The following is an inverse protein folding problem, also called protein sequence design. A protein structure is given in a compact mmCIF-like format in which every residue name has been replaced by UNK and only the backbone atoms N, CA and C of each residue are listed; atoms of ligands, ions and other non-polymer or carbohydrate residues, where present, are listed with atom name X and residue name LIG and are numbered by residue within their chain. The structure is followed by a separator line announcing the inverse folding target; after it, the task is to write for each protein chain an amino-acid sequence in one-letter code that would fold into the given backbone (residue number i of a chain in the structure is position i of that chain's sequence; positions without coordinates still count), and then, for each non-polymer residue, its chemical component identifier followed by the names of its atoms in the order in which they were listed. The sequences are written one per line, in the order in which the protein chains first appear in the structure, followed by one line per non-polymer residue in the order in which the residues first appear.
data_IF_143631793819
#
_entry.id   IF_143631793819
#
_cell.length_a   1.000
_cell.length_b   1.000
_cell.length_c   1.000
_cell.angle_alpha   90.00
_cell.angle_beta   90.00
_cell.angle_gamma   90.00
#
_symmetry.space_group_name_H-M   'P 1'
#
loop_
_entity.id
_entity.type
_entity.pdbx_description
1 polymer ?
#
# COMPACT_ATOMS: atom_id res chain seq x y z
N UNK A 1 -47.69 26.51 55.02
CA UNK A 1 -46.66 26.86 55.16
C UNK A 1 -45.55 26.14 54.52
N UNK A 2 -45.19 26.70 53.09
CA UNK A 2 -43.87 26.56 52.32
C UNK A 2 -44.10 25.19 51.61
N UNK A 3 -44.44 25.35 50.74
CA UNK A 3 -43.99 23.85 49.42
C UNK A 3 -43.01 25.01 48.72
N UNK A 4 -41.35 24.32 48.60
CA UNK A 4 -40.39 24.58 48.12
C UNK A 4 -40.10 23.44 46.93
N UNK A 5 -40.79 24.05 45.96
CA UNK A 5 -40.48 23.38 44.42
C UNK A 5 -39.03 23.75 44.02
N UNK A 6 -38.55 22.82 43.58
CA UNK A 6 -36.84 22.72 42.87
C UNK A 6 -36.86 22.03 41.74
N UNK A 7 -36.75 23.67 41.19
CA UNK A 7 -36.74 23.56 39.80
C UNK A 7 -35.64 23.29 39.04
N UNK A 8 -35.27 22.20 38.96
CA UNK A 8 -33.99 21.54 38.25
C UNK A 8 -34.03 22.00 37.30
N UNK A 9 -33.40 23.22 36.77
CA UNK A 9 -32.90 23.65 35.82
C UNK A 9 -32.32 22.65 34.52
N UNK A 10 -32.50 21.87 33.56
CA UNK A 10 -32.19 21.00 32.51
C UNK A 10 -31.41 22.47 31.70
N UNK A 11 -30.02 22.59 31.78
CA UNK A 11 -29.15 23.05 31.19
C UNK A 11 -28.66 22.03 29.60
N UNK A 12 -29.97 21.76 29.19
CA UNK A 12 -29.86 21.04 27.63
C UNK A 12 -28.43 22.29 26.89
N UNK A 13 -27.70 21.99 26.91
CA UNK A 13 -26.42 22.63 26.19
C UNK A 13 -26.81 22.57 24.68
N UNK A 14 -27.15 22.98 23.81
CA UNK A 14 -27.03 23.05 22.42
C UNK A 14 -25.36 22.70 22.09
N UNK A 15 -24.94 21.78 22.07
CA UNK A 15 -23.25 21.31 21.41
C UNK A 15 -23.86 21.78 19.72
N UNK A 16 -23.39 22.77 19.03
CA UNK A 16 -23.46 22.75 17.55
C UNK A 16 -22.67 21.45 17.29
N UNK A 17 -22.97 20.72 16.51
CA UNK A 17 -22.39 19.50 15.99
C UNK A 17 -21.39 20.46 15.53
N UNK A 18 -20.20 19.79 15.62
CA UNK A 18 -18.41 20.05 14.43
C UNK A 18 -19.14 19.85 12.99
N UNK A 19 -18.57 21.20 12.59
CA UNK A 19 -18.26 21.58 10.90
C UNK A 19 -17.42 20.48 10.76
N UNK A 20 -18.62 19.96 9.10
CA UNK A 20 -17.79 18.79 8.29
C UNK A 20 -16.71 19.16 8.00
N UNK A 21 -15.61 18.45 8.25
CA UNK A 21 -14.29 18.14 7.32
C UNK A 21 -14.08 18.92 6.18
N UNK A 22 -13.17 19.71 5.93
CA UNK A 22 -12.83 20.61 4.57
C UNK A 22 -12.37 19.52 3.45
N UNK A 23 -12.24 18.65 3.84
CA UNK A 23 -11.79 16.94 2.55
C UNK A 23 -13.06 16.71 2.48
N UNK A 24 -13.19 15.75 1.41
CA UNK A 24 -14.20 15.15 0.71
C UNK A 24 -13.24 13.64 0.24
N UNK A 25 -13.49 12.36 0.92
CA UNK A 25 -13.27 10.83 0.57
C UNK A 25 -14.29 11.00 -0.79
N UNK A 26 -13.26 10.68 -2.08
CA UNK A 26 -13.71 10.64 -3.55
C UNK A 26 -13.65 9.06 -3.44
N UNK A 27 -13.41 8.23 -2.65
CA UNK A 27 -13.12 6.80 -2.99
C UNK A 27 -13.32 6.27 -1.51
N UNK A 28 -14.14 4.56 -1.85
CA UNK A 28 -13.64 3.76 -0.61
C UNK A 28 -12.31 3.68 -0.25
N UNK A 29 -11.72 2.49 0.80
CA UNK A 29 -11.23 1.91 0.55
C UNK A 29 -10.47 0.90 -0.11
N UNK A 30 -11.12 0.28 -0.89
CA UNK A 30 -10.54 -0.71 -2.28
C UNK A 30 -10.43 -0.18 -2.56
N UNK A 31 -11.47 1.08 -3.36
CA UNK A 31 -10.90 1.76 -4.56
C UNK A 31 -9.48 2.98 -4.15
N UNK A 32 -9.32 3.24 -3.27
CA UNK A 32 -8.03 3.54 -2.87
C UNK A 32 -6.97 2.85 -2.88
N UNK A 33 -7.32 1.62 -2.29
CA UNK A 33 -6.46 0.67 -2.70
C UNK A 33 -5.75 0.31 -3.77
N UNK A 34 -7.03 0.03 -4.58
CA UNK A 34 -6.68 -0.34 -6.08
C UNK A 34 -6.56 0.80 -6.95
N UNK A 35 -6.68 2.12 -7.27
CA UNK A 35 -6.31 2.81 -7.80
C UNK A 35 -5.46 3.93 -7.89
N UNK A 36 -4.33 4.14 -6.65
CA UNK A 36 -3.75 5.14 -5.71
C UNK A 36 -2.77 3.99 -5.25
N UNK A 37 -3.14 3.20 -4.60
CA UNK A 37 -1.69 2.60 -3.70
C UNK A 37 -1.21 2.01 -4.01
N UNK A 38 -1.60 0.72 -5.25
CA UNK A 38 -1.05 -0.79 -6.06
C UNK A 38 -0.78 -0.37 -6.97
N UNK A 39 -0.91 0.78 -7.71
CA UNK A 39 0.00 1.54 -8.97
C UNK A 39 1.36 1.88 -8.36
N UNK A 40 1.10 2.89 -7.54
CA UNK A 40 2.56 3.48 -6.47
C UNK A 40 3.71 2.29 -6.03
N UNK A 41 3.15 1.11 -5.60
CA UNK A 41 3.76 0.28 -4.49
C UNK A 41 3.98 -0.11 -5.97
N UNK A 42 3.74 -0.82 -6.68
CA UNK A 42 3.94 -1.34 -8.06
C UNK A 42 5.53 -0.52 -8.78
N UNK A 43 4.79 0.38 -9.08
CA UNK A 43 6.29 1.52 -9.84
C UNK A 43 7.27 1.29 -8.88
N UNK A 44 6.88 1.42 -7.52
CA UNK A 44 8.34 1.91 -6.42
C UNK A 44 9.37 0.70 -6.27
N UNK A 45 8.51 -1.10 -6.61
CA UNK A 45 9.00 -1.92 -6.36
C UNK A 45 9.56 -2.72 -7.73
N UNK A 46 8.87 -2.32 -8.89
CA UNK A 46 9.74 -2.83 -10.08
C UNK A 46 10.78 -1.94 -10.54
N UNK A 47 11.35 -1.25 -9.88
CA UNK A 47 12.42 0.46 -10.17
C UNK A 47 13.46 -0.51 -9.85
N UNK A 48 13.74 -1.84 -9.06
CA UNK A 48 14.81 -2.23 -8.45
C UNK A 48 14.82 -3.64 -8.33
N UNK A 49 15.64 -4.47 -8.67
CA UNK A 49 15.99 -5.82 -8.54
C UNK A 49 16.83 -6.60 -9.32
N UNK A 50 16.45 -7.71 -9.41
CA UNK A 50 17.60 -9.05 -10.07
C UNK A 50 16.75 -10.36 -11.02
N UNK A 51 17.40 -10.06 -12.21
CA UNK A 51 16.57 -10.73 -13.27
C UNK A 51 17.43 -12.27 -13.38
N UNK A 52 17.25 -13.53 -13.39
CA UNK A 52 18.12 -14.60 -13.21
C UNK A 52 17.04 -15.40 -14.49
N UNK A 53 18.00 -15.22 -15.86
CA UNK A 53 17.55 -16.18 -17.08
C UNK A 53 18.58 -17.11 -17.45
N UNK A 54 18.82 -17.79 -18.23
CA UNK A 54 19.62 -18.70 -19.21
C UNK A 54 20.52 -17.79 -19.46
N UNK A 55 21.13 -16.81 -20.00
CA UNK A 55 21.91 -15.75 -20.20
C UNK A 55 22.68 -15.66 -19.30
N UNK A 56 22.37 -14.89 -18.04
CA UNK A 56 22.86 -14.60 -16.86
C UNK A 56 21.94 -14.02 -15.56
N UNK A 57 22.74 -13.42 -14.62
CA UNK A 57 21.84 -12.34 -14.06
C UNK A 57 22.28 -10.88 -14.20
N UNK A 58 21.16 -10.25 -14.35
CA UNK A 58 21.17 -8.62 -14.51
C UNK A 58 20.45 -7.77 -13.52
N UNK A 59 20.76 -6.64 -13.07
CA UNK A 59 20.23 -6.06 -12.40
C UNK A 59 19.12 -5.06 -12.76
N UNK A 60 18.00 -4.62 -12.37
CA UNK A 60 17.02 -3.78 -12.80
C UNK A 60 17.04 -2.07 -11.81
N UNK A 61 17.55 -1.19 -12.16
CA UNK A 61 17.87 -0.05 -11.21
C UNK A 61 17.50 1.33 -12.59
N UNK A 62 16.71 2.58 -12.27
CA UNK A 62 16.71 3.30 -12.46
C UNK A 62 18.35 4.09 -12.67
N UNK A 63 18.25 4.55 -14.43
CA UNK A 63 19.95 4.89 -15.31
C UNK A 63 19.56 6.62 -15.42
N UNK A 64 18.50 6.92 -15.44
CA UNK A 64 18.09 8.54 -15.74
C UNK A 64 17.66 9.28 -14.47
N UNK A 65 17.47 10.58 -14.53
CA UNK A 65 17.00 11.23 -13.57
C UNK A 65 15.26 11.18 -13.47
N UNK A 66 15.02 10.92 -14.65
CA UNK A 66 13.38 11.14 -14.95
C UNK A 66 12.77 9.67 -14.57
N UNK A 67 13.59 8.88 -14.48
CA UNK A 67 13.24 7.14 -14.07
C UNK A 67 13.42 7.33 -12.40
N UNK A 68 14.56 8.33 -11.67
CA UNK A 68 14.48 8.09 -10.27
C UNK A 68 13.57 9.51 -9.70
N UNK A 69 12.68 9.95 -10.46
CA UNK A 69 12.19 10.84 -10.01
C UNK A 69 10.47 10.15 -10.56
N UNK A 70 10.43 9.35 -11.07
CA UNK A 70 9.31 8.57 -11.29
C UNK A 70 9.31 7.64 -9.93
N UNK A 71 10.65 7.09 -9.23
CA UNK A 71 10.37 6.11 -8.24
C UNK A 71 9.88 7.28 -6.72
N UNK A 72 10.26 8.58 -7.02
CA UNK A 72 9.97 9.79 -6.04
C UNK A 72 8.86 9.84 -5.70
N UNK A 73 8.17 9.87 -6.80
CA UNK A 73 6.93 10.17 -6.90
C UNK A 73 6.09 9.11 -6.42
N UNK A 74 6.21 7.78 -6.69
CA UNK A 74 5.60 6.34 -6.35
C UNK A 74 5.63 6.49 -4.75
N UNK A 75 6.81 6.70 -4.13
CA UNK A 75 7.45 6.91 -2.85
C UNK A 75 6.36 7.87 -2.23
N UNK A 76 6.05 9.01 -2.37
CA UNK A 76 5.16 10.03 -2.00
C UNK A 76 3.80 9.65 -1.73
N UNK A 77 3.25 9.10 -3.30
CA UNK A 77 2.07 8.65 -3.32
C UNK A 77 1.79 7.25 -2.20
N UNK A 78 2.16 6.75 -1.92
CA UNK A 78 2.48 5.57 -0.77
C UNK A 78 2.70 6.00 0.50
N UNK A 79 3.48 7.21 1.18
CA UNK A 79 3.43 8.10 2.43
C UNK A 79 1.89 9.17 2.21
N UNK A 80 1.77 9.45 1.22
CA UNK A 80 0.58 10.14 1.68
C UNK A 80 -0.83 9.49 1.25
N UNK A 81 -0.26 8.23 1.01
CA UNK A 81 -1.83 7.30 1.34
C UNK A 81 -1.72 6.82 2.24
N UNK A 82 -0.92 6.97 3.03
CA UNK A 82 -1.30 6.64 4.80
C UNK A 82 -2.12 7.62 5.57
N UNK A 83 -1.87 9.00 5.08
CA UNK A 83 -2.84 10.11 5.37
C UNK A 83 -4.11 9.81 4.78
N UNK A 84 -4.75 9.93 3.87
CA UNK A 84 -5.29 9.31 3.07
C UNK A 84 -6.79 7.84 3.58
N UNK A 85 -5.84 7.16 4.39
CA UNK A 85 -6.57 6.08 5.04
C UNK A 85 -6.52 6.67 6.56
N UNK A 86 -6.51 7.40 6.80
CA UNK A 86 -6.78 7.97 7.66
C UNK A 86 -7.88 9.00 8.22
N UNK A 87 -8.43 9.26 7.31
CA UNK A 87 -9.59 10.00 6.90
C UNK A 87 -11.01 8.93 8.19
N UNK A 88 -11.66 9.47 8.08
CA UNK A 88 -12.45 9.41 9.77
C UNK A 88 -13.10 8.35 8.62
N UNK A 89 -13.65 8.48 7.71
CA UNK A 89 -14.63 7.59 6.73
C UNK A 89 -14.26 6.01 6.92
N UNK A 90 -12.92 6.29 6.61
CA UNK A 90 -12.01 4.96 6.24
C UNK A 90 -11.49 4.62 7.49
N UNK A 91 -10.92 5.37 8.30
CA UNK A 91 -10.57 5.14 9.78
C UNK A 91 -11.47 4.28 10.98
N UNK A 92 -12.36 5.06 11.09
CA UNK A 92 -13.78 4.39 11.84
C UNK A 92 -13.33 4.33 13.02
N UNK A 93 -12.26 5.14 13.69
CA UNK A 93 -11.58 4.78 14.92
C UNK A 93 -11.04 3.31 15.51
N UNK A 94 -10.79 2.49 14.32
CA UNK A 94 -10.02 1.18 14.31
C UNK A 94 -8.55 1.86 14.99
N UNK A 95 -7.78 1.03 16.06
CA UNK A 95 -6.52 1.44 16.38
C UNK A 95 -5.69 0.47 15.42
N UNK A 96 -5.96 -0.46 15.17
CA UNK A 96 -4.92 -1.39 14.37
C UNK A 96 -4.98 -0.73 13.26
N UNK A 97 -6.19 -0.15 12.31
CA UNK A 97 -5.91 0.42 10.98
C UNK A 97 -5.11 1.77 11.43
N UNK A 98 -5.35 2.77 12.22
CA UNK A 98 -4.53 3.59 12.52
C UNK A 98 -3.01 3.51 12.83
N UNK A 99 -2.86 2.37 13.38
CA UNK A 99 -1.46 2.30 13.42
C UNK A 99 -0.72 1.71 12.16
N UNK A 100 -1.50 1.13 11.77
CA UNK A 100 -0.80 0.48 9.80
C UNK A 100 -0.08 1.76 9.18
N UNK A 101 -1.52 2.19 9.14
CA UNK A 101 -1.72 3.64 8.37
C UNK A 101 -0.12 4.91 8.38
N UNK A 102 -0.59 4.68 9.93
CA UNK A 102 0.86 5.39 10.45
C UNK A 102 1.97 4.49 9.68
N UNK A 103 2.79 3.50 10.14
CA UNK A 103 3.70 3.12 9.49
C UNK A 103 3.90 2.72 8.37
N UNK A 104 2.88 3.29 7.37
CA UNK A 104 2.88 3.40 5.71
C UNK A 104 3.16 4.83 5.52
N UNK A 105 2.76 6.13 6.22
CA UNK A 105 3.27 6.71 6.40
C UNK A 105 5.02 6.79 6.61
N UNK A 106 5.51 6.50 7.39
CA UNK A 106 6.58 6.04 7.84
C UNK A 106 7.79 5.55 6.80
N UNK A 107 7.13 4.22 6.23
CA UNK A 107 8.02 3.71 5.54
C UNK A 107 7.71 4.49 4.24
N UNK A 108 7.04 5.09 4.04
CA UNK A 108 6.27 5.90 2.34
C UNK A 108 7.78 7.14 2.58
N UNK A 109 7.92 7.81 3.67
CA UNK A 109 9.03 9.04 3.89
C UNK A 109 10.38 8.21 3.71
N UNK A 110 10.67 6.47 4.50
CA UNK A 110 12.03 6.15 4.34
C UNK A 110 12.63 5.81 2.81
N UNK A 111 11.20 5.52 2.22
CA UNK A 111 11.00 5.05 0.76
C UNK A 111 11.21 6.08 -0.18
N UNK A 112 10.70 7.84 -0.14
CA UNK A 112 11.48 8.95 -0.54
C UNK A 112 12.51 9.14 -0.35
N UNK A 113 13.12 9.03 0.70
CA UNK A 113 14.91 9.58 1.42
C UNK A 113 15.57 8.05 0.05
N UNK A 114 15.46 7.05 0.52
CA UNK A 114 16.15 5.84 -0.40
C UNK A 114 15.99 6.67 -2.32
N UNK A 115 14.82 6.91 -2.81
CA UNK A 115 14.45 6.95 -3.72
C UNK A 115 15.50 8.42 -4.15
N UNK A 116 15.67 9.54 -3.98
CA UNK A 116 16.02 10.90 -3.63
C UNK A 116 17.04 10.56 -3.64
N UNK A 117 18.18 10.24 -2.91
CA UNK A 117 19.52 9.22 -2.53
C UNK A 117 19.98 9.12 -3.85
N UNK A 118 19.19 7.68 -4.67
CA UNK A 118 19.11 6.69 -5.93
C UNK A 118 20.34 5.81 -5.41
N UNK A 119 19.66 5.40 -4.58
CA UNK A 119 20.02 3.94 -3.40
C UNK A 119 19.56 2.89 -4.43
N UNK A 120 19.58 1.83 -4.91
CA UNK A 120 18.61 0.89 -5.51
C UNK A 120 18.96 -0.33 -4.97
N UNK A 121 20.03 -0.61 -3.45
CA UNK A 121 19.88 -1.12 -2.69
C UNK A 121 19.12 -0.76 -1.36
N UNK A 122 18.64 0.40 -1.05
CA UNK A 122 17.90 0.88 0.14
C UNK A 122 16.64 1.07 -0.63
N UNK A 123 16.08 1.25 -1.92
CA UNK A 123 14.90 1.02 -2.20
C UNK A 123 14.68 -0.15 -2.17
N UNK A 124 15.05 -1.42 -2.50
CA UNK A 124 14.66 -2.87 -2.32
C UNK A 124 14.90 -2.77 -0.91
N UNK A 125 16.00 -2.63 -0.31
CA UNK A 125 15.67 -2.95 1.71
C UNK A 125 14.23 -2.17 2.60
N UNK A 126 13.90 -1.24 1.79
CA UNK A 126 12.67 -0.39 2.49
C UNK A 126 11.40 -0.73 1.05
N UNK A 127 11.53 -1.06 0.01
CA UNK A 127 10.05 -1.88 -0.38
C UNK A 127 9.96 -3.53 0.41
N UNK A 128 10.61 -3.90 0.86
CA UNK A 128 10.57 -5.13 1.03
C UNK A 128 9.47 -4.35 3.40
N UNK A 129 10.19 -3.61 4.03
CA UNK A 129 9.34 -3.25 4.73
C UNK A 129 8.05 -2.43 4.47
N UNK A 130 7.75 -1.53 3.09
CA UNK A 130 6.71 -1.14 2.72
C UNK A 130 5.66 -2.49 2.19
N UNK A 131 6.17 -3.87 2.21
CA UNK A 131 5.48 -5.07 1.62
C UNK A 131 5.13 -5.98 3.25
N UNK A 132 5.75 -5.66 4.21
CA UNK A 132 5.52 -6.10 5.57
C UNK A 132 4.36 -5.17 6.01
N UNK A 133 4.37 -3.71 5.93
CA UNK A 133 3.41 -3.05 6.55
C UNK A 133 1.93 -3.36 5.67
N UNK A 134 2.27 -3.31 4.33
CA UNK A 134 0.29 -4.27 4.01
C UNK A 134 0.24 -5.19 3.87
N UNK A 135 1.14 -6.18 4.31
CA UNK A 135 0.78 -7.32 4.36
C UNK A 135 0.20 -7.77 5.79
N UNK A 136 0.90 -6.56 6.98
CA UNK A 136 0.03 -6.44 8.31
C UNK A 136 -1.34 -5.95 8.44
N UNK A 137 -1.39 -5.30 7.65
CA UNK A 137 -2.49 -4.45 7.16
C UNK A 137 -4.12 -5.59 6.80
N UNK A 138 -3.27 -6.04 5.90
CA UNK A 138 -4.24 -6.83 4.44
C UNK A 138 -4.43 -8.19 5.51
N UNK A 139 -3.87 -9.03 6.63
CA UNK A 139 -4.20 -9.86 6.83
C UNK A 139 -5.27 -10.08 8.31
N UNK A 140 -5.53 -8.34 8.43
CA UNK A 140 -6.85 -8.17 8.98
C UNK A 140 -7.78 -7.58 8.38
N UNK A 141 -7.76 -7.33 7.33
CA UNK A 141 -8.69 -6.12 6.68
C UNK A 141 -8.99 -6.87 5.00
N UNK A 142 -8.41 -7.30 4.82
CA UNK A 142 -8.66 -7.80 3.14
C UNK A 142 -7.31 -9.09 2.92
N UNK A 143 -8.05 -10.20 3.99
CA UNK A 143 -7.17 -11.51 4.06
C UNK A 143 -7.58 -12.27 2.64
N UNK A 144 -7.95 -11.74 1.33
CA UNK A 144 -8.10 -12.69 0.14
C UNK A 144 -6.62 -11.65 -0.55
N UNK A 145 -6.47 -10.78 -0.14
CA UNK A 145 -4.83 -10.57 -1.14
C UNK A 145 -3.88 -10.95 -0.31
N UNK A 146 -4.07 -11.65 0.55
CA UNK A 146 -2.80 -12.60 1.17
C UNK A 146 -2.90 -13.52 -0.33
N UNK A 147 -1.11 -14.08 -0.40
CA UNK A 147 -1.13 -15.17 -0.88
C UNK A 147 -1.06 -16.27 -0.47
N UNK A 148 -1.83 -17.08 -0.91
CA UNK A 148 -1.95 -18.79 0.11
C UNK A 148 -1.10 -18.83 0.37
N UNK A 149 -0.63 -18.72 2.22
CA UNK A 149 0.41 -19.58 2.30
C UNK A 149 0.56 -20.72 1.11
N UNK A 150 1.73 -21.00 0.70
CA UNK A 150 2.86 -22.18 -0.09
C UNK A 150 2.51 -23.55 1.35
N UNK A 151 1.11 -23.99 1.35
CA UNK A 151 1.85 -24.51 2.71
C UNK A 151 2.25 -25.77 1.49
N UNK A 152 3.50 -26.13 2.14
CA UNK A 152 4.40 -27.54 1.95
C UNK A 152 3.59 -28.62 2.32
N UNK A 153 2.73 -29.08 1.19
CA UNK A 153 1.80 -29.91 1.30
C UNK A 153 2.17 -31.11 0.27
N UNK A 154 2.03 -32.20 0.38
CA UNK A 154 3.04 -33.32 -0.35
C UNK A 154 2.63 -33.20 -2.02
N UNK A 155 1.53 -32.61 -1.78
CA UNK A 155 0.14 -32.37 -3.28
C UNK A 155 0.62 -31.40 -4.20
N UNK A 156 1.12 -30.16 -3.70
CA UNK A 156 0.56 -28.85 -4.95
C UNK A 156 1.72 -28.52 -5.30
N UNK A 157 3.23 -29.19 -5.28
CA UNK A 157 3.76 -28.82 -6.45
C UNK A 157 3.61 -29.01 -7.77
N UNK A 158 2.39 -30.21 -7.91
CA UNK A 158 2.24 -30.33 -9.25
C UNK A 158 1.02 -29.08 -10.28
N UNK A 159 0.08 -28.38 -9.50
CA UNK A 159 -0.15 -27.31 -9.91
C UNK A 159 0.06 -26.12 -10.05
N UNK A 160 1.04 -25.53 -9.63
CA UNK A 160 1.29 -24.54 -9.77
C UNK A 160 2.50 -23.70 -10.63
N UNK A 161 2.62 -24.73 -11.27
CA UNK A 161 3.51 -24.11 -12.56
C UNK A 161 2.41 -23.54 -13.88
N UNK A 162 2.83 -22.50 -14.12
CA UNK A 162 2.05 -21.78 -15.18
C UNK A 162 2.19 -22.71 -16.57
N UNK A 163 0.84 -22.89 -17.32
CA UNK A 163 1.54 -23.66 -18.61
C UNK A 163 2.82 -22.93 -19.12
N UNK A 164 3.40 -24.39 -19.46
CA UNK A 164 4.36 -23.52 -20.37
C UNK A 164 3.95 -23.42 -21.54
N UNK A 165 3.96 -22.11 -21.60
CA UNK A 165 3.85 -22.06 -23.79
C UNK A 165 5.03 -22.58 -23.87
N UNK A 166 3.89 -23.20 -25.33
CA UNK A 166 4.45 -24.09 -26.14
C UNK A 166 5.80 -23.19 -26.43
N UNK A 167 7.10 -23.45 -26.90
CA UNK A 167 7.87 -22.38 -27.17
C UNK A 167 7.49 -22.72 -29.01
N UNK A 168 7.55 -21.52 -29.14
CA UNK A 168 7.39 -20.71 -29.90
C UNK A 168 8.35 -21.43 -31.14
N UNK A 169 7.72 -21.94 -32.10
CA UNK A 169 8.69 -22.52 -33.30
C UNK A 169 9.37 -21.62 -33.80
N UNK A 170 10.27 -22.57 -34.92
CA UNK A 170 11.02 -21.53 -35.57
C UNK A 170 10.33 -20.51 -36.24
N UNK A 171 9.92 -19.32 -36.24
CA UNK A 171 10.00 -18.48 -37.37
C UNK A 171 9.73 -18.57 -38.53
N UNK A 172 9.01 -17.79 -39.63
CA UNK A 172 9.34 -18.36 -40.68
C UNK A 172 10.54 -17.92 -41.55
N UNK A 173 11.44 -18.86 -42.02
CA UNK A 173 12.42 -18.48 -43.06
C UNK A 173 12.06 -17.94 -44.25
N UNK A 174 12.47 -16.30 -44.24
CA UNK A 174 12.22 -15.60 -45.18
C UNK A 174 13.66 -15.62 -46.29
N UNK A 175 13.15 -15.71 -47.90
CA UNK A 175 14.23 -15.47 -49.05
C UNK A 175 15.05 -14.84 -48.92
#
# INVERSE_FOLDING_TARGET
MRTILVICALLAGCADAPDPPPFAAVADSRQLMLSVIEPAAEVYWDAVGTVMDLEGTYEIEPRTAEEWETVVNAAYVIAESGNLLLMEERAQGRPHWTAMSRSMIDMGRRAIEAAERRDPRAVFEVGGDVYLVCTGCHAVYATETLRPNYDIGPDTAREAAPPREPAAGPGPEHP
#
